data_IF_166600575931
#
_entry.id   IF_166600575931
#
_cell.length_a   1.000
_cell.length_b   1.000
_cell.length_c   1.000
_cell.angle_alpha   90.00
_cell.angle_beta   90.00
_cell.angle_gamma   90.00
#
_symmetry.space_group_name_H-M   'P 1'
#
loop_
_entity.id
_entity.type
_entity.pdbx_description
1 polymer ?
#
# COMPACT_ATOMS: atom_id res chain seq x y z
N UNK A 1 -13.97 -14.96 -5.49
CA UNK A 1 -13.29 -13.66 -5.66
C UNK A 1 -12.80 -12.93 -4.30
N UNK A 2 -11.82 -12.49 -4.05
CA UNK A 2 -11.72 -12.21 -2.59
C UNK A 2 -11.55 -10.46 -2.78
N UNK A 3 -12.29 -9.96 -1.46
CA UNK A 3 -12.21 -8.71 -1.51
C UNK A 3 -11.60 -8.69 -0.37
N UNK A 4 -10.56 -7.42 0.03
CA UNK A 4 -9.78 -6.22 1.24
C UNK A 4 -10.34 -5.24 1.21
N UNK A 5 -10.66 -5.06 2.84
CA UNK A 5 -11.30 -3.47 2.96
C UNK A 5 -10.13 -3.37 3.91
N UNK A 6 -10.07 -1.70 3.44
CA UNK A 6 -8.64 -0.91 4.38
C UNK A 6 -10.08 0.19 4.86
N UNK A 7 -10.66 -0.47 6.32
CA UNK A 7 -10.87 0.45 7.16
C UNK A 7 -10.22 1.06 8.53
N UNK A 8 -9.74 2.04 8.31
CA UNK A 8 -9.41 3.03 9.20
C UNK A 8 -10.27 3.78 10.23
N UNK A 9 -10.57 2.42 11.12
CA UNK A 9 -11.74 2.92 12.86
C UNK A 9 -10.73 1.77 13.27
N UNK A 10 -11.12 2.44 14.59
CA UNK A 10 -10.34 1.38 16.09
C UNK A 10 -11.09 -0.02 15.75
N UNK A 11 -10.54 -0.89 16.07
CA UNK A 11 -10.64 -1.97 16.25
C UNK A 11 -11.61 -2.35 17.28
N UNK A 12 -11.90 -1.65 18.50
CA UNK A 12 -13.42 -1.74 19.13
C UNK A 12 -14.60 -1.39 18.34
N UNK A 13 -14.59 -0.20 17.46
CA UNK A 13 -15.34 0.24 16.84
C UNK A 13 -16.98 -0.88 16.76
N UNK A 14 -18.10 -0.68 17.25
CA UNK A 14 -19.21 -1.37 16.75
C UNK A 14 -19.24 -1.77 15.15
N UNK A 15 -18.87 -1.03 14.40
CA UNK A 15 -19.08 -1.79 12.96
C UNK A 15 -18.45 -2.69 12.99
N UNK A 16 -17.31 -3.10 13.05
CA UNK A 16 -16.33 -3.97 13.47
C UNK A 16 -16.83 -5.43 13.74
N UNK A 17 -17.77 -5.65 14.44
CA UNK A 17 -18.98 -6.42 14.97
C UNK A 17 -19.98 -6.78 13.85
N UNK A 18 -20.67 -5.81 13.47
CA UNK A 18 -21.59 -5.67 12.04
C UNK A 18 -20.89 -6.36 11.40
N UNK A 19 -19.99 -5.92 10.58
CA UNK A 19 -19.02 -6.20 9.30
C UNK A 19 -18.85 -8.07 9.11
N UNK A 20 -19.01 -8.60 11.00
CA UNK A 20 -18.73 -9.96 10.98
C UNK A 20 -19.74 -10.57 11.09
N UNK A 21 -21.04 -10.09 11.45
CA UNK A 21 -22.48 -10.87 11.64
C UNK A 21 -23.17 -10.69 9.99
N UNK A 22 -23.17 -9.68 9.67
CA UNK A 22 -23.79 -8.70 8.92
C UNK A 22 -23.36 -8.11 8.05
N UNK A 23 -22.50 -9.23 6.88
CA UNK A 23 -21.44 -8.72 6.23
C UNK A 23 -21.80 -7.88 5.14
N UNK A 24 -22.75 -8.74 4.25
CA UNK A 24 -23.29 -8.06 2.94
C UNK A 24 -24.42 -6.68 3.66
N UNK A 25 -25.14 -6.52 4.13
CA UNK A 25 -26.34 -5.88 4.68
C UNK A 25 -25.32 -4.31 5.02
N UNK A 26 -24.09 -4.71 5.71
CA UNK A 26 -23.31 -3.74 6.09
C UNK A 26 -22.08 -2.80 4.99
N UNK A 27 -21.98 -3.94 3.90
CA UNK A 27 -21.06 -3.74 2.99
C UNK A 27 -22.30 -2.63 2.10
N UNK A 28 -23.62 -3.05 1.81
CA UNK A 28 -24.18 -1.93 1.03
C UNK A 28 -24.95 -0.83 1.97
N UNK A 29 -25.20 -1.14 2.93
CA UNK A 29 -25.07 0.62 3.87
C UNK A 29 -23.92 1.60 3.52
N UNK A 30 -22.75 1.18 3.85
CA UNK A 30 -21.62 2.02 3.36
C UNK A 30 -21.13 2.02 1.24
N UNK A 31 -20.91 1.07 1.31
CA UNK A 31 -21.26 1.25 -0.34
C UNK A 31 -22.69 0.76 -1.14
N UNK A 32 -23.65 1.71 -1.24
CA UNK A 32 -24.48 1.38 -2.20
C UNK A 32 -24.25 1.10 -3.18
N UNK A 33 -23.42 1.71 -3.97
CA UNK A 33 -23.15 1.51 -5.50
C UNK A 33 -22.81 0.26 -5.18
N UNK A 34 -22.31 -0.74 -4.68
CA UNK A 34 -21.39 -1.79 -5.05
C UNK A 34 -22.19 -3.01 -5.75
N UNK A 35 -23.99 -2.83 -5.20
CA UNK A 35 -24.77 -3.49 -6.07
C UNK A 35 -25.17 -3.41 -7.51
N UNK A 36 -24.33 -2.44 -7.62
CA UNK A 36 -24.71 -1.64 -9.07
C UNK A 36 -23.37 -2.43 -10.17
N UNK A 37 -22.40 -2.72 -9.27
CA UNK A 37 -21.18 -3.23 -9.88
C UNK A 37 -20.93 -5.15 -9.81
N UNK A 38 -21.51 -5.45 -8.69
CA UNK A 38 -21.69 -6.85 -8.74
C UNK A 38 -22.67 -7.61 -9.09
N UNK A 39 -24.03 -6.58 -9.03
CA UNK A 39 -25.10 -7.49 -9.07
C UNK A 39 -25.73 -7.98 -7.87
N UNK A 40 -26.65 -9.12 -7.70
CA UNK A 40 -26.67 -9.98 -6.44
C UNK A 40 -24.92 -10.73 -5.88
N UNK A 41 -24.99 -10.66 -4.64
CA UNK A 41 -23.71 -11.31 -4.35
C UNK A 41 -24.34 -12.02 -2.86
N UNK A 42 -23.23 -13.31 -2.96
CA UNK A 42 -23.20 -13.61 -1.18
C UNK A 42 -21.77 -13.57 -0.94
N UNK A 43 -21.63 -13.52 0.37
CA UNK A 43 -19.82 -13.48 1.17
C UNK A 43 -20.15 -15.06 1.46
N UNK A 44 -19.04 -15.35 1.21
CA UNK A 44 -18.99 -16.88 1.19
C UNK A 44 -17.73 -16.72 2.70
N UNK A 45 -17.76 -17.64 3.79
CA UNK A 45 -16.81 -18.03 4.67
C UNK A 45 -17.09 -16.56 6.07
N UNK A 46 -15.95 -16.30 6.48
CA UNK A 46 -15.82 -15.59 7.91
C UNK A 46 -14.84 -14.59 7.37
N UNK A 47 -15.61 -13.46 7.60
CA UNK A 47 -14.47 -12.05 7.38
C UNK A 47 -13.58 -12.21 8.65
N UNK A 48 -12.18 -11.90 8.46
CA UNK A 48 -11.37 -11.83 9.32
C UNK A 48 -10.71 -10.01 9.06
N UNK A 49 -10.33 -10.07 10.46
CA UNK A 49 -9.96 -8.59 10.58
C UNK A 49 -8.34 -8.63 11.01
N UNK A 50 -7.70 -8.01 10.16
CA UNK A 50 -6.09 -7.62 10.61
C UNK A 50 -5.89 -5.96 11.38
N UNK A 51 -5.39 -6.18 12.36
CA UNK A 51 -5.18 -5.13 12.91
C UNK A 51 -3.25 -4.36 12.28
N UNK A 52 -3.39 -3.46 11.54
CA UNK A 52 -2.12 -2.93 10.97
C UNK A 52 -1.50 -1.67 11.22
N UNK A 53 -0.80 -1.84 11.83
CA UNK A 53 0.21 -0.32 12.66
C UNK A 53 0.86 0.30 11.43
N UNK A 54 1.05 1.43 11.23
CA UNK A 54 2.63 1.98 11.02
C UNK A 54 3.40 2.15 11.85
N UNK A 55 4.30 1.55 11.58
CA UNK A 55 5.56 1.22 12.47
C UNK A 55 6.72 0.87 11.43
N UNK A 56 7.94 1.55 11.77
CA UNK A 56 9.31 0.71 11.50
C UNK A 56 9.52 0.12 13.00
N UNK A 57 10.69 -0.77 12.59
CA UNK A 57 11.67 -1.45 14.00
C UNK A 57 12.80 -0.40 14.71
N UNK A 58 12.50 -0.80 15.71
CA UNK A 58 13.58 0.20 16.61
C UNK A 58 14.88 -1.07 17.15
N UNK A 59 15.53 -0.62 17.15
CA UNK A 59 17.26 -1.82 17.16
C UNK A 59 17.32 -2.21 15.96
N UNK A 60 17.23 -1.72 14.96
CA UNK A 60 16.96 -2.60 13.91
C UNK A 60 18.93 -3.23 13.45
N UNK A 61 19.68 -1.86 13.72
CA UNK A 61 21.25 -2.07 13.68
C UNK A 61 21.70 -3.17 14.44
N UNK A 62 22.07 -4.68 14.00
CA UNK A 62 22.59 -5.29 14.28
C UNK A 62 23.74 -6.00 13.92
N UNK A 63 24.64 -6.09 14.18
CA UNK A 63 25.54 -7.27 13.51
C UNK A 63 24.90 -8.45 12.46
N UNK A 64 25.43 -8.81 11.36
CA UNK A 64 25.09 -9.69 10.50
C UNK A 64 23.23 -9.93 9.99
N UNK A 65 22.36 -8.86 10.41
CA UNK A 65 21.41 -8.71 10.07
C UNK A 65 20.49 -7.49 9.37
N UNK A 66 19.98 -7.78 8.36
CA UNK A 66 19.12 -6.56 8.00
C UNK A 66 17.46 -6.72 7.58
N UNK A 67 17.26 -6.36 8.08
CA UNK A 67 15.58 -6.19 7.82
C UNK A 67 15.29 -5.05 6.78
N UNK A 68 14.32 -6.11 5.94
CA UNK A 68 13.91 -4.99 4.23
C UNK A 68 12.41 -5.18 4.56
N UNK A 69 11.48 -4.98 3.62
CA UNK A 69 10.10 -4.39 3.13
C UNK A 69 9.74 -4.48 4.32
N UNK A 70 8.46 -5.18 4.58
CA UNK A 70 7.46 -4.89 5.88
C UNK A 70 8.04 -5.37 7.35
N UNK A 71 9.50 -6.08 6.85
CA UNK A 71 10.49 -6.40 8.27
C UNK A 71 10.84 -5.23 8.81
N UNK A 72 11.08 -4.12 8.25
CA UNK A 72 12.18 -2.99 8.40
C UNK A 72 10.99 -2.29 9.09
N UNK A 73 9.90 -1.67 7.64
CA UNK A 73 8.64 -0.87 8.05
C UNK A 73 7.75 -1.33 7.85
N UNK A 74 6.44 -1.56 8.20
CA UNK A 74 5.53 -1.75 8.16
C UNK A 74 4.15 -0.64 7.57
N UNK A 75 4.12 -0.66 6.31
CA UNK A 75 3.01 -0.12 6.00
C UNK A 75 1.62 0.18 5.35
N UNK A 76 0.59 0.39 5.44
CA UNK A 76 -1.06 0.45 5.21
C UNK A 76 -0.84 -0.41 3.85
N UNK A 77 -1.33 -1.16 3.43
CA UNK A 77 -1.51 -2.01 2.00
C UNK A 77 -2.51 -1.27 1.07
N UNK A 78 -3.08 -0.51 1.48
CA UNK A 78 -3.98 0.55 0.69
C UNK A 78 -3.10 1.57 -0.12
N UNK A 79 -1.77 2.08 0.44
CA UNK A 79 -0.80 2.45 -0.17
C UNK A 79 -0.74 2.29 -1.48
N UNK A 80 -0.55 0.75 -1.51
CA UNK A 80 0.10 -0.22 -2.94
C UNK A 80 1.79 -0.45 -2.93
N UNK A 81 2.28 0.28 -2.59
CA UNK A 81 3.81 1.00 -2.63
C UNK A 81 5.00 -0.46 -1.62
N UNK A 82 4.29 -1.28 -0.90
CA UNK A 82 5.74 -2.63 -0.73
C UNK A 82 6.09 -3.34 -1.09
N UNK A 83 5.53 -3.77 -2.60
CA UNK A 83 5.94 -4.45 -3.27
C UNK A 83 7.20 -3.37 -4.25
N UNK A 84 6.87 -2.56 -4.50
CA UNK A 84 7.98 -1.63 -5.27
C UNK A 84 9.12 -1.09 -4.50
N UNK A 85 8.87 -1.09 -3.03
CA UNK A 85 9.85 -0.66 -1.89
C UNK A 85 10.99 -1.81 -1.26
N UNK A 86 10.11 -2.87 -1.21
CA UNK A 86 10.95 -4.31 -1.38
C UNK A 86 11.99 -4.60 -2.32
N UNK A 87 11.52 -4.09 -3.48
CA UNK A 87 12.53 -4.09 -4.86
C UNK A 87 13.37 -2.99 -4.71
N UNK A 88 13.37 -2.19 -4.20
CA UNK A 88 14.33 -1.26 -3.90
C UNK A 88 15.51 -1.26 -3.55
N UNK A 89 15.00 -2.27 -2.38
CA UNK A 89 15.34 -2.56 -0.94
C UNK A 89 16.33 -4.03 -1.49
N UNK A 90 15.98 -4.68 -2.42
CA UNK A 90 16.45 -5.95 -2.53
C UNK A 90 17.58 -5.37 -3.63
N UNK A 91 17.21 -4.66 -5.02
CA UNK A 91 18.11 -3.97 -5.48
C UNK A 91 19.70 -3.44 -5.07
N UNK A 92 19.34 -2.19 -4.04
CA UNK A 92 20.53 -1.74 -3.47
C UNK A 92 21.31 -3.04 -2.56
N UNK A 93 20.68 -3.78 -1.98
CA UNK A 93 21.51 -4.69 -0.98
C UNK A 93 22.38 -6.00 -2.60
N UNK A 94 21.53 -6.09 -3.24
CA UNK A 94 22.25 -6.75 -3.83
C UNK A 94 23.06 -6.64 -4.76
N UNK A 95 23.32 -5.46 -5.16
CA UNK A 95 23.96 -4.54 -6.45
C UNK A 95 24.99 -3.83 -6.07
N UNK A 96 24.95 -3.25 -4.77
CA UNK A 96 25.45 -2.22 -4.23
C UNK A 96 26.59 -2.24 -2.82
N UNK A 97 25.90 -2.97 -1.92
CA UNK A 97 26.17 -3.50 -0.65
C UNK A 97 26.56 -4.43 -0.55
N UNK A 98 25.90 -5.82 -0.58
CA UNK A 98 26.42 -7.07 -0.01
C UNK A 98 27.65 -7.45 -0.85
N UNK A 99 28.08 -6.93 -2.43
CA UNK A 99 29.18 -7.19 -3.05
C UNK A 99 30.44 -6.19 -2.44
N UNK A 100 30.28 -5.55 -1.54
CA UNK A 100 30.84 -4.13 -1.31
C UNK A 100 31.67 -5.22 0.50
N UNK A 101 30.37 -5.25 1.11
CA UNK A 101 30.78 -6.14 2.40
C UNK A 101 31.27 -7.13 2.30
N UNK A 102 31.03 -7.83 0.58
CA UNK A 102 32.07 -9.30 1.07
C UNK A 102 33.89 -9.20 1.11
N UNK A 103 33.74 -7.90 0.61
CA UNK A 103 35.56 -7.35 0.01
C UNK A 103 35.84 -7.62 1.10
N UNK A 104 35.61 -7.29 2.38
CA UNK A 104 36.38 -7.20 3.70
C UNK A 104 35.65 -7.98 4.64
N UNK A 105 36.58 -8.51 5.88
CA UNK A 105 36.04 -9.31 6.99
C UNK A 105 35.00 -8.94 7.63
N UNK A 106 34.21 -9.50 8.43
CA UNK A 106 32.85 -9.26 9.53
C UNK A 106 31.90 -8.82 8.58
N UNK A 107 30.83 -8.18 9.50
CA UNK A 107 29.54 -7.91 9.29
C UNK A 107 28.86 -7.09 10.98
N UNK A 108 29.96 -5.90 10.69
CA UNK A 108 29.38 -4.78 12.32
C UNK A 108 28.39 -3.94 11.93
N UNK A 109 27.85 -3.64 12.66
CA UNK A 109 26.94 -2.17 12.78
C UNK A 109 26.77 -1.78 11.80
N UNK A 110 28.10 -0.96 11.45
CA UNK A 110 29.00 0.15 10.62
C UNK A 110 28.53 -0.05 9.41
N UNK A 111 28.73 -1.28 8.99
CA UNK A 111 28.26 -2.29 7.37
C UNK A 111 26.55 -1.54 7.02
N UNK A 112 26.09 -2.30 8.42
CA UNK A 112 24.41 -2.59 8.33
C UNK A 112 24.01 -1.30 8.40
N UNK A 113 24.48 -0.17 9.11
CA UNK A 113 24.28 1.67 9.20
C UNK A 113 24.15 1.80 7.52
N UNK A 114 25.24 1.77 6.83
CA UNK A 114 25.64 2.32 5.22
C UNK A 114 24.09 2.28 4.44
N UNK A 115 23.37 0.70 4.94
CA UNK A 115 22.27 0.63 3.84
C UNK A 115 21.27 1.19 4.27
N UNK A 116 20.87 1.56 5.70
CA UNK A 116 19.66 2.09 6.30
C UNK A 116 19.71 3.60 5.81
N UNK A 117 21.05 4.12 5.55
CA UNK A 117 21.47 5.54 5.13
C UNK A 117 21.52 5.69 3.43
N UNK A 118 21.48 4.60 2.66
CA UNK A 118 21.29 4.84 1.44
C UNK A 118 20.06 5.73 1.01
N UNK A 119 20.47 6.66 0.32
CA UNK A 119 19.44 7.73 -0.19
C UNK A 119 18.12 7.16 -0.90
N UNK A 120 18.00 6.32 -1.76
CA UNK A 120 17.10 5.28 -2.76
C UNK A 120 15.92 4.72 -1.74
N UNK A 121 16.83 3.84 -0.35
CA UNK A 121 16.25 3.11 0.66
C UNK A 121 15.57 4.31 1.23
N UNK A 122 15.73 5.41 1.78
CA UNK A 122 15.49 6.26 2.53
C UNK A 122 14.00 6.96 1.62
N UNK A 123 14.37 7.24 0.71
CA UNK A 123 13.30 7.94 -0.16
C UNK A 123 12.07 7.16 -0.58
N UNK A 124 12.46 5.70 -0.87
CA UNK A 124 11.34 4.92 -1.27
C UNK A 124 10.56 4.32 0.34
N UNK A 125 11.19 4.50 1.36
CA UNK A 125 10.48 4.19 2.77
C UNK A 125 9.92 5.49 2.78
N UNK A 126 10.01 6.71 3.03
CA UNK A 126 9.32 8.23 2.96
C UNK A 126 8.25 8.29 2.08
N UNK A 127 8.51 7.65 0.94
CA UNK A 127 7.11 7.89 -0.53
C UNK A 127 6.01 7.48 0.09
N UNK A 128 6.52 5.78 0.29
CA UNK A 128 5.61 5.07 1.17
C UNK A 128 4.56 5.41 2.27
N UNK A 129 5.62 5.61 2.82
CA UNK A 129 4.75 6.43 4.65
C UNK A 129 3.92 7.46 3.88
N UNK A 130 4.43 8.50 3.29
CA UNK A 130 3.54 9.66 2.86
C UNK A 130 2.06 9.03 1.72
N UNK A 131 2.27 7.77 1.27
CA UNK A 131 1.23 7.57 0.54
C UNK A 131 -0.02 6.69 1.69
N UNK A 132 0.58 5.95 2.36
CA UNK A 132 -0.01 5.32 3.50
C UNK A 132 -0.80 6.75 4.19
N UNK A 133 -0.51 7.26 4.72
CA UNK A 133 -0.80 9.01 5.10
C UNK A 133 -2.16 9.52 4.50
N UNK A 134 -1.09 9.82 3.19
CA UNK A 134 -2.49 10.31 2.04
C UNK A 134 -3.20 9.22 2.42
N UNK A 135 -3.74 8.17 1.53
CA UNK A 135 -4.79 7.07 1.59
C UNK A 135 -6.09 7.52 2.77
N UNK A 136 -4.85 7.60 4.14
CA UNK A 136 -6.01 7.52 5.37
C UNK A 136 -6.75 8.84 5.71
N UNK A 137 -5.79 9.68 5.28
CA UNK A 137 -6.18 11.08 5.41
C UNK A 137 -7.56 11.33 4.48
N UNK A 138 -7.44 10.72 3.09
CA UNK A 138 -8.05 10.47 1.67
C UNK A 138 -9.72 9.81 2.06
N UNK A 139 -9.63 9.00 3.08
CA UNK A 139 -10.49 7.79 3.73
C UNK A 139 -11.29 8.56 5.20
N UNK A 140 -10.61 9.06 6.11
CA UNK A 140 -10.74 9.55 7.44
C UNK A 140 -11.37 10.53 7.50
N UNK A 141 -10.34 11.66 6.75
CA UNK A 141 -10.40 13.01 7.44
C UNK A 141 -12.41 13.92 6.68
N UNK A 142 -12.37 14.75 7.70
CA UNK A 142 -13.64 15.02 7.39
C UNK A 142 -13.51 16.35 6.95
N UNK A 143 -12.58 17.38 7.24
CA UNK A 143 -11.74 18.48 6.79
C UNK A 143 -12.61 18.72 5.16
N UNK A 144 -13.15 20.09 5.11
CA UNK A 144 -13.37 20.61 3.91
C UNK A 144 -12.48 20.45 2.73
N UNK A 145 -11.56 20.93 2.47
CA UNK A 145 -9.98 20.22 1.88
C UNK A 145 -10.25 18.89 1.58
N UNK A 146 -9.94 17.86 2.12
CA UNK A 146 -9.92 16.70 2.08
C UNK A 146 -11.49 16.05 0.98
N UNK A 147 -12.31 16.98 1.25
CA UNK A 147 -13.65 16.51 1.12
C UNK A 147 -13.89 17.00 -0.47
N UNK A 148 -13.35 18.29 -0.67
CA UNK A 148 -12.45 18.55 -1.94
C UNK A 148 -12.37 18.09 -3.12
N UNK A 149 -10.74 17.18 -2.20
CA UNK A 149 -9.79 16.82 -2.68
C UNK A 149 -10.30 15.05 -3.14
N UNK A 150 -11.30 14.58 -2.01
CA UNK A 150 -11.98 13.36 -2.79
C UNK A 150 -12.92 13.42 -3.74
N UNK A 151 -13.72 14.43 -3.81
CA UNK A 151 -14.14 15.05 -5.03
C UNK A 151 -13.53 14.99 -6.24
N UNK A 152 -12.62 15.88 -6.41
CA UNK A 152 -11.45 15.95 -8.11
C UNK A 152 -11.23 14.75 -7.77
N UNK A 153 -10.85 13.95 -6.75
CA UNK A 153 -10.19 12.39 -7.49
C UNK A 153 -11.16 11.87 -7.92
N UNK A 154 -11.88 11.71 -7.50
CA UNK A 154 -13.19 10.73 -8.35
C UNK A 154 -13.00 11.41 -9.35
N UNK A 155 -13.63 12.73 -9.88
CA UNK A 155 -13.97 13.01 -10.63
C UNK A 155 -12.60 12.81 -12.42
N UNK A 156 -11.55 12.98 -11.45
CA UNK A 156 -10.65 12.63 -12.41
C UNK A 156 -10.68 11.33 -12.70
N UNK A 157 -10.54 10.46 -11.45
CA UNK A 157 -10.58 8.85 -11.85
C UNK A 157 -11.73 8.47 -13.27
N UNK A 158 -13.00 8.94 -12.88
CA UNK A 158 -14.16 9.02 -13.79
C UNK A 158 -13.79 9.62 -15.28
N UNK A 159 -12.91 10.34 -15.49
CA UNK A 159 -12.93 10.80 -16.97
C UNK A 159 -11.56 10.15 -17.32
N UNK A 160 -10.87 9.84 -16.61
CA UNK A 160 -9.85 8.54 -16.80
C UNK A 160 -10.57 7.54 -17.29
N UNK A 161 -11.41 6.54 -16.83
CA UNK A 161 -11.93 5.69 -16.93
C UNK A 161 -13.00 5.93 -18.32
N UNK A 162 -13.59 6.95 -18.58
CA UNK A 162 -14.46 7.08 -19.93
C UNK A 162 -13.76 7.21 -20.80
N UNK A 163 -12.41 8.16 -20.85
CA UNK A 163 -11.58 8.33 -21.81
C UNK A 163 -10.72 7.03 -22.07
N UNK A 164 -10.09 6.32 -21.74
CA UNK A 164 -9.74 4.96 -21.84
C UNK A 164 -10.69 4.11 -22.28
N UNK A 165 -11.83 4.02 -22.19
CA UNK A 165 -12.91 3.31 -23.33
C UNK A 165 -13.04 3.95 -24.26
N UNK A 166 -12.75 4.96 -24.84
CA UNK A 166 -13.36 5.68 -26.10
C UNK A 166 -11.87 5.63 -26.52
N UNK A 167 -10.41 5.00 -26.05
CA UNK A 167 -9.20 4.73 -26.80
C UNK A 167 -9.40 4.12 -27.80
N UNK A 168 -9.21 4.33 -29.17
CA UNK A 168 -8.62 3.12 -29.58
C UNK A 168 -7.53 1.94 -29.69
N UNK A 169 -7.93 0.99 -29.70
CA UNK A 169 -7.32 -0.31 -29.44
C UNK A 169 -5.61 -0.17 -29.69
N UNK A 170 -5.38 0.12 -30.87
CA UNK A 170 -4.01 0.96 -31.45
C UNK A 170 -3.29 2.06 -30.30
N UNK A 171 -3.74 2.60 -29.78
CA UNK A 171 -3.25 3.42 -28.61
C UNK A 171 -2.59 2.22 -27.56
N UNK A 172 -3.43 1.09 -27.06
CA UNK A 172 -2.74 0.42 -26.09
C UNK A 172 -1.87 -0.52 -26.48
N UNK A 173 -1.71 -0.87 -27.86
CA UNK A 173 -0.74 -1.44 -28.33
C UNK A 173 0.82 -0.70 -28.52
N UNK A 174 0.68 0.56 -28.58
CA UNK A 174 1.73 1.37 -28.85
C UNK A 174 2.64 1.54 -27.08
N UNK A 175 1.31 1.76 -26.61
CA UNK A 175 2.36 1.90 -24.93
C UNK A 175 3.09 0.89 -24.69
N UNK A 176 2.11 -0.29 -24.96
CA UNK A 176 3.21 -1.86 -24.50
C UNK A 176 4.50 -1.81 -25.66
N UNK A 177 4.45 -1.47 -26.28
CA UNK A 177 5.89 -1.83 -27.25
C UNK A 177 6.72 -0.57 -27.05
N UNK A 178 6.58 0.35 -26.22
CA UNK A 178 7.32 1.68 -25.91
C UNK A 178 7.43 1.29 -24.01
N UNK A 179 7.23 0.11 -23.59
CA UNK A 179 7.52 -0.11 -22.63
C UNK A 179 8.32 -1.69 -22.38
N UNK A 180 8.57 -2.27 -23.69
CA UNK A 180 9.63 -3.85 -24.13
C UNK A 180 10.63 -2.76 -24.47
#
# INVERSE_FOLDING_TARGET
>A
MRANLFLFRDPTDPIMRELRRETRSTLLRFMPGLQSYLGDFSVIGQVQNWVMDLSAAEGHLQPGVVLIGDAFQTNCPAAGTGVSRLLVDVERLCTEYVPRWLETSGMGKEKISEFYSDPAKIAADQHSLQMARFRQALTSSSDIRWNVRRRVHFLRRNITHRVDGIRPGWIARVRGALRA
#
